data_IF_074419113303
#
_entry.id   IF_074419113303
#
_cell.length_a   1.000
_cell.length_b   1.000
_cell.length_c   1.000
_cell.angle_alpha   90.00
_cell.angle_beta   90.00
_cell.angle_gamma   90.00
#
_symmetry.space_group_name_H-M   'P 1'
#
loop_
_entity.id
_entity.type
_entity.pdbx_description
1 polymer ?
#
# COMPACT_ATOMS: atom_id res chain seq x y z
N UNK A 1 25.84 39.21 -2.20
CA UNK A 1 27.40 39.04 -1.91
C UNK A 1 26.61 38.26 -0.73
N UNK A 2 27.56 37.05 -0.76
CA UNK A 2 28.17 35.81 -0.20
C UNK A 2 28.34 36.04 1.34
N UNK A 3 27.64 35.11 2.01
CA UNK A 3 28.04 34.77 3.29
C UNK A 3 27.73 32.43 3.16
N UNK A 4 28.21 32.41 2.51
CA UNK A 4 28.93 30.50 2.99
C UNK A 4 29.39 30.66 4.23
N UNK A 5 29.61 29.47 5.45
CA UNK A 5 30.19 29.02 6.54
C UNK A 5 29.71 28.64 7.42
N UNK A 6 30.17 27.43 7.32
CA UNK A 6 30.66 26.47 8.56
C UNK A 6 30.09 24.77 7.92
N UNK A 7 30.68 24.34 7.59
CA UNK A 7 31.08 22.53 7.70
C UNK A 7 32.78 22.45 7.81
N UNK A 8 32.81 21.73 8.95
CA UNK A 8 33.91 20.54 9.30
C UNK A 8 33.93 19.95 10.64
N UNK A 9 33.85 18.94 10.48
CA UNK A 9 34.56 17.62 11.45
C UNK A 9 34.22 17.55 12.66
N UNK A 10 34.00 15.79 12.66
CA UNK A 10 34.08 15.39 13.68
C UNK A 10 34.21 13.92 13.22
N UNK A 11 35.02 12.96 12.58
CA UNK A 11 34.92 11.59 12.42
C UNK A 11 35.24 10.70 13.47
N UNK A 12 34.99 9.66 13.66
CA UNK A 12 35.80 8.55 14.44
C UNK A 12 35.38 8.07 15.69
N UNK A 13 34.69 7.16 16.30
CA UNK A 13 34.45 6.35 16.99
C UNK A 13 33.91 5.33 16.93
N UNK A 14 35.13 3.85 15.91
CA UNK A 14 35.36 3.11 17.04
C UNK A 14 34.22 1.55 16.41
N UNK A 15 34.83 0.96 16.25
CA UNK A 15 34.25 -0.84 16.00
C UNK A 15 34.91 -1.30 16.91
N UNK A 16 34.16 -2.37 18.09
CA UNK A 16 34.09 -3.50 18.25
C UNK A 16 34.13 -3.24 20.52
N UNK A 17 33.16 -3.73 20.60
CA UNK A 17 33.72 -4.28 22.38
C UNK A 17 31.97 -4.17 22.77
N UNK A 18 31.19 -4.84 23.17
CA UNK A 18 30.57 -5.23 24.18
C UNK A 18 29.12 -6.48 24.64
N UNK A 19 29.85 -8.13 24.14
CA UNK A 19 28.80 -8.90 24.60
C UNK A 19 27.97 -8.15 25.73
N UNK A 20 26.88 -8.72 25.63
CA UNK A 20 25.99 -8.86 27.15
C UNK A 20 25.65 -8.48 28.29
N UNK A 21 24.38 -8.09 28.39
CA UNK A 21 23.83 -7.58 29.62
C UNK A 21 21.65 -8.01 28.93
N UNK A 22 21.66 -9.44 29.43
CA UNK A 22 20.68 -9.95 29.15
C UNK A 22 20.24 -9.57 30.95
N UNK A 23 19.19 -9.23 31.41
CA UNK A 23 17.75 -9.49 33.14
C UNK A 23 19.15 -8.96 33.93
N UNK A 24 18.41 -7.58 34.40
CA UNK A 24 17.94 -7.28 35.72
C UNK A 24 16.45 -7.00 35.73
N UNK A 25 15.46 -7.10 36.40
CA UNK A 25 13.93 -6.83 36.65
C UNK A 25 13.71 -5.41 37.23
N UNK A 26 12.28 -5.53 37.16
CA UNK A 26 11.37 -4.52 38.01
C UNK A 26 11.01 -2.67 38.02
N UNK A 27 10.38 -2.38 36.89
CA UNK A 27 9.23 -1.08 37.51
C UNK A 27 8.67 -1.26 36.44
N UNK A 28 7.50 -1.97 36.86
CA UNK A 28 6.07 -1.98 36.65
C UNK A 28 5.06 -0.91 36.81
N UNK A 29 4.87 -0.39 35.97
CA UNK A 29 3.43 0.70 35.95
C UNK A 29 2.37 0.47 36.32
N UNK A 30 1.68 0.68 37.69
CA UNK A 30 -0.21 0.02 37.45
C UNK A 30 -1.19 -0.03 37.29
N UNK A 31 -0.95 0.86 35.86
CA UNK A 31 -2.04 1.70 35.39
C UNK A 31 -1.86 0.48 34.28
N UNK A 32 -1.02 -0.03 33.69
CA UNK A 32 -1.24 -0.72 32.34
C UNK A 32 -1.95 -2.64 32.68
N UNK A 33 -1.98 -3.07 33.91
CA UNK A 33 -2.64 -4.19 33.90
C UNK A 33 -4.31 -3.74 34.01
N UNK A 34 -5.07 -2.76 34.66
CA UNK A 34 -6.03 -2.56 34.63
C UNK A 34 -6.86 -2.59 33.30
N UNK A 35 -6.79 -2.22 32.59
CA UNK A 35 -6.83 -2.42 30.95
C UNK A 35 -6.36 -3.47 30.06
N UNK A 36 -5.93 -4.91 30.89
CA UNK A 36 -6.23 -6.33 30.39
C UNK A 36 -7.24 -6.95 31.13
N UNK A 37 -7.01 -6.74 32.18
CA UNK A 37 -8.38 -7.40 32.86
C UNK A 37 -9.59 -6.79 32.36
N UNK A 38 -10.06 -5.47 31.74
CA UNK A 38 -11.42 -5.02 31.28
C UNK A 38 -11.80 -5.88 30.32
N UNK A 39 -10.53 -6.60 29.18
CA UNK A 39 -11.36 -7.04 28.11
C UNK A 39 -11.47 -8.87 28.17
N UNK A 40 -10.87 -9.36 29.04
CA UNK A 40 -11.38 -10.47 29.64
C UNK A 40 -12.47 -10.90 30.41
N UNK A 41 -13.16 -9.77 30.69
CA UNK A 41 -14.55 -9.37 31.02
C UNK A 41 -15.39 -9.98 30.20
N UNK A 42 -15.10 -9.26 29.14
CA UNK A 42 -15.97 -8.57 27.80
C UNK A 42 -16.57 -9.76 27.05
N UNK A 43 -15.25 -10.62 27.13
CA UNK A 43 -15.02 -11.68 26.09
C UNK A 43 -15.62 -13.27 26.97
N UNK A 44 -16.12 -12.83 27.86
CA UNK A 44 -16.48 -14.42 28.82
C UNK A 44 -18.26 -14.07 29.04
N UNK A 45 -18.63 -13.47 28.47
CA UNK A 45 -20.06 -13.54 28.64
C UNK A 45 -20.89 -13.45 27.47
N UNK A 46 -20.30 -13.92 26.45
CA UNK A 46 -21.85 -13.93 25.11
C UNK A 46 -21.88 -15.75 25.46
N UNK A 47 -23.00 -16.00 25.98
CA UNK A 47 -23.42 -17.54 26.08
C UNK A 47 -24.76 -17.17 25.36
N UNK A 48 -24.65 -17.78 23.60
CA UNK A 48 -25.47 -19.16 23.30
C UNK A 48 -24.90 -20.32 22.65
N UNK A 49 -25.69 -21.44 22.62
CA UNK A 49 -25.64 -22.51 22.70
C UNK A 49 -25.18 -23.05 21.47
N UNK A 50 -24.17 -24.17 20.98
CA UNK A 50 -24.00 -25.91 21.10
C UNK A 50 -24.80 -26.34 20.28
N UNK A 51 -24.34 -26.62 19.23
CA UNK A 51 -24.65 -28.03 18.43
C UNK A 51 -23.01 -28.68 18.35
N UNK A 52 -22.83 -29.96 18.95
CA UNK A 52 -21.31 -30.73 18.48
C UNK A 52 -21.84 -31.85 17.46
N UNK A 53 -20.78 -32.36 17.24
CA UNK A 53 -20.66 -33.61 16.30
C UNK A 53 -19.76 -33.61 14.87
N UNK A 54 -19.02 -33.97 14.41
CA UNK A 54 -18.47 -35.10 14.19
C UNK A 54 -16.32 -34.70 13.78
N UNK A 55 -15.61 -34.87 14.86
CA UNK A 55 -14.58 -35.34 14.20
C UNK A 55 -14.54 -36.94 13.89
N UNK A 56 -13.41 -37.32 12.84
CA UNK A 56 -12.08 -37.96 13.60
C UNK A 56 -11.33 -37.55 13.42
N UNK A 57 -10.48 -38.01 14.32
CA UNK A 57 -8.90 -37.65 14.54
C UNK A 57 -8.46 -38.68 13.05
N UNK A 58 -7.14 -38.32 12.90
CA UNK A 58 -5.83 -38.62 12.91
C UNK A 58 -4.69 -38.15 13.63
N UNK A 59 -4.37 -38.43 14.81
CA UNK A 59 -2.93 -37.70 15.41
C UNK A 59 -1.51 -37.95 14.96
N UNK A 60 -1.45 -36.97 14.69
CA UNK A 60 0.67 -36.80 15.03
C UNK A 60 1.04 -35.82 15.03
N UNK A 61 1.37 -35.79 16.39
CA UNK A 61 2.32 -34.77 17.24
C UNK A 61 3.82 -34.17 16.24
N UNK A 62 3.92 -33.42 16.59
CA UNK A 62 5.41 -32.29 16.65
C UNK A 62 6.57 -33.32 15.75
N UNK A 63 7.07 -31.52 15.46
CA UNK A 63 8.49 -30.89 14.91
C UNK A 63 8.39 -31.70 13.37
N UNK A 64 8.64 -30.87 12.29
CA UNK A 64 9.47 -31.22 11.01
C UNK A 64 8.70 -29.67 10.06
N UNK A 65 9.81 -28.82 9.65
CA UNK A 65 9.54 -27.88 8.85
C UNK A 65 9.87 -28.56 7.71
N UNK A 66 8.49 -28.89 6.60
CA UNK A 66 8.32 -29.74 5.68
C UNK A 66 7.48 -28.30 4.97
N UNK A 67 8.14 -27.93 3.52
CA UNK A 67 7.54 -27.17 3.32
C UNK A 67 6.88 -28.05 1.66
N UNK A 68 5.48 -28.33 1.92
CA UNK A 68 4.80 -29.24 1.47
C UNK A 68 4.00 -28.60 0.46
N UNK A 69 4.15 -28.05 -0.74
CA UNK A 69 2.97 -28.45 -2.04
C UNK A 69 1.45 -28.52 -2.05
N UNK A 70 1.03 -26.80 -1.98
CA UNK A 70 -0.39 -27.17 -2.32
C UNK A 70 -0.40 -26.41 -3.89
N UNK A 71 -0.48 -27.03 -4.66
CA UNK A 71 -0.29 -26.57 -6.32
C UNK A 71 -0.43 -25.58 -6.98
N UNK A 72 0.30 -24.36 -6.84
CA UNK A 72 0.54 -23.45 -7.73
C UNK A 72 1.49 -23.51 -8.87
N UNK A 73 1.63 -24.81 -9.51
CA UNK A 73 2.70 -25.09 -10.35
C UNK A 73 2.09 -24.80 -11.76
N UNK A 74 0.88 -24.94 -12.13
CA UNK A 74 0.61 -23.98 -13.57
C UNK A 74 0.93 -22.93 -13.77
N UNK A 75 0.98 -22.10 -13.19
CA UNK A 75 0.90 -20.42 -13.32
C UNK A 75 2.50 -20.31 -13.69
N UNK A 76 3.52 -20.98 -12.60
CA UNK A 76 4.71 -20.53 -12.77
C UNK A 76 5.64 -21.38 -13.76
N UNK A 77 5.27 -23.22 -13.88
CA UNK A 77 5.80 -23.82 -15.21
C UNK A 77 5.46 -23.15 -16.41
N UNK A 78 4.22 -22.26 -16.60
CA UNK A 78 3.56 -21.42 -17.87
C UNK A 78 4.58 -20.65 -17.62
N UNK A 79 5.41 -19.76 -16.40
CA UNK A 79 5.78 -18.79 -16.67
C UNK A 79 7.19 -19.18 -17.34
N UNK A 80 7.67 -20.11 -16.88
CA UNK A 80 9.20 -20.51 -17.24
C UNK A 80 9.26 -21.04 -18.51
N UNK A 81 7.86 -21.33 -19.21
CA UNK A 81 7.69 -21.82 -20.82
C UNK A 81 8.05 -20.76 -21.33
N UNK A 82 6.90 -19.52 -20.84
CA UNK A 82 6.67 -18.19 -21.85
C UNK A 82 7.88 -17.02 -21.99
N UNK A 83 8.41 -17.67 -20.84
CA UNK A 83 9.56 -16.24 -20.16
C UNK A 83 10.67 -16.93 -20.89
N UNK A 84 11.04 -18.62 -21.07
CA UNK A 84 12.73 -18.54 -21.55
C UNK A 84 13.80 -17.88 -21.04
N UNK A 85 14.44 -17.49 -21.44
CA UNK A 85 16.00 -17.09 -20.85
C UNK A 85 15.66 -15.50 -19.74
N UNK A 86 14.79 -15.23 -20.43
CA UNK A 86 14.54 -13.74 -18.93
C UNK A 86 13.60 -14.41 -17.49
N UNK A 87 12.84 -16.15 -17.84
CA UNK A 87 12.81 -16.61 -17.01
C UNK A 87 13.33 -16.03 -14.71
N UNK A 88 14.68 -16.22 -15.05
CA UNK A 88 15.15 -16.86 -14.29
C UNK A 88 15.64 -15.31 -13.19
N UNK A 89 15.33 -13.87 -14.18
CA UNK A 89 15.90 -12.41 -13.51
C UNK A 89 14.26 -12.21 -12.92
N UNK A 90 13.30 -12.40 -13.77
CA UNK A 90 11.96 -12.24 -13.34
C UNK A 90 11.04 -12.88 -12.18
N UNK A 91 11.58 -14.19 -12.09
CA UNK A 91 11.42 -14.62 -10.77
C UNK A 91 12.08 -14.43 -9.73
N UNK A 92 12.90 -13.41 -9.80
CA UNK A 92 14.13 -13.39 -8.58
C UNK A 92 13.51 -11.68 -8.25
N UNK A 93 12.66 -10.95 -9.26
CA UNK A 93 11.94 -9.75 -8.47
C UNK A 93 10.67 -9.70 -8.18
N UNK A 94 9.90 -10.85 -8.49
CA UNK A 94 8.54 -11.58 -7.66
C UNK A 94 9.27 -12.39 -6.73
N UNK A 95 10.17 -13.29 -6.44
CA UNK A 95 10.47 -13.48 -5.14
C UNK A 95 10.47 -12.34 -4.17
N UNK A 96 11.35 -11.35 -4.16
CA UNK A 96 11.51 -10.66 -3.60
C UNK A 96 10.17 -9.83 -3.17
N UNK A 97 9.78 -9.34 -4.49
CA UNK A 97 8.37 -8.64 -4.10
C UNK A 97 7.54 -9.41 -2.78
N UNK A 98 7.23 -10.34 -3.21
CA UNK A 98 6.45 -11.39 -2.21
C UNK A 98 7.42 -11.74 -0.56
N UNK A 99 8.30 -11.62 -0.39
CA UNK A 99 8.83 -11.40 0.68
C UNK A 99 8.81 -10.34 1.08
N UNK A 100 8.88 -9.10 1.09
CA UNK A 100 8.84 -7.31 0.99
C UNK A 100 7.17 -7.79 1.61
N UNK A 101 6.46 -8.26 1.02
CA UNK A 101 5.19 -8.31 1.13
C UNK A 101 5.01 -9.01 2.22
N UNK A 102 5.56 -10.34 2.72
CA UNK A 102 5.59 -11.07 3.49
C UNK A 102 5.74 -10.58 5.11
N UNK A 103 7.21 -9.35 4.86
CA UNK A 103 7.78 -8.77 5.88
C UNK A 103 6.58 -7.46 6.46
N UNK A 104 5.86 -6.80 5.49
CA UNK A 104 4.94 -5.82 5.56
C UNK A 104 4.20 -6.33 6.30
N UNK A 105 3.63 -7.69 6.16
CA UNK A 105 2.49 -8.14 6.87
C UNK A 105 2.73 -8.73 7.91
N UNK A 106 3.61 -8.93 8.32
CA UNK A 106 4.38 -9.71 9.53
C UNK A 106 4.86 -8.38 10.55
N UNK A 107 5.23 -7.57 10.70
CA UNK A 107 6.01 -6.17 11.22
C UNK A 107 4.93 -5.08 11.19
N UNK A 108 4.21 -4.93 9.71
CA UNK A 108 3.77 -3.07 9.56
C UNK A 108 5.17 -2.98 8.80
N UNK A 109 4.03 -1.37 8.58
CA UNK A 109 4.61 -1.04 7.39
C UNK A 109 5.96 -0.17 7.61
N UNK A 110 6.20 0.82 9.25
CA UNK A 110 7.01 1.14 9.61
C UNK A 110 8.26 0.52 10.38
N UNK A 111 8.13 -0.84 10.36
CA UNK A 111 8.77 -1.75 11.47
C UNK A 111 9.24 -2.68 10.04
N UNK A 112 9.05 -2.81 8.61
CA UNK A 112 9.75 -3.80 8.04
C UNK A 112 10.55 -3.02 7.13
N UNK A 113 11.81 -3.89 7.09
CA UNK A 113 13.14 -3.19 6.64
C UNK A 113 12.76 -2.92 4.84
N UNK A 114 11.87 -3.66 4.21
CA UNK A 114 11.30 -3.54 2.84
C UNK A 114 10.10 -3.39 2.40
N UNK A 115 9.36 -3.45 3.76
CA UNK A 115 8.27 -3.37 3.90
C UNK A 115 6.69 -2.40 2.21
N UNK A 116 7.77 -1.15 2.32
CA UNK A 116 7.00 -0.16 1.57
C UNK A 116 6.02 -0.47 0.34
N UNK A 117 4.74 -0.09 0.18
CA UNK A 117 4.10 -0.59 -1.02
C UNK A 117 4.37 -0.13 -2.06
N UNK A 118 5.24 1.26 -2.19
CA UNK A 118 6.85 1.55 -3.48
C UNK A 118 7.78 0.42 -3.85
N UNK A 119 8.01 0.24 -2.45
CA UNK A 119 9.37 -0.93 -2.71
C UNK A 119 8.64 -2.64 -3.71
N UNK A 120 7.74 -3.03 -2.76
CA UNK A 120 6.76 -3.76 -3.28
C UNK A 120 6.48 -4.03 -4.49
N UNK A 121 5.63 -2.58 -4.97
CA UNK A 121 5.46 -2.33 -6.18
C UNK A 121 6.45 -2.34 -7.12
N UNK A 122 7.57 -2.03 -7.01
CA UNK A 122 8.76 -1.81 -8.12
C UNK A 122 9.39 -2.84 -8.39
N UNK A 123 9.62 -4.05 -7.55
CA UNK A 123 10.06 -5.22 -7.84
C UNK A 123 9.01 -6.15 -8.45
N UNK A 124 7.70 -5.97 -8.46
CA UNK A 124 6.49 -6.77 -8.67
C UNK A 124 6.66 -6.26 -10.11
N UNK A 125 6.97 -4.69 -10.76
CA UNK A 125 6.43 -4.53 -11.81
C UNK A 125 7.81 -4.73 -12.20
N UNK A 126 9.15 -4.76 -12.01
CA UNK A 126 10.03 -5.45 -12.85
C UNK A 126 10.03 -6.79 -13.41
N UNK A 127 9.62 -7.89 -12.38
CA UNK A 127 9.00 -8.98 -13.03
C UNK A 127 8.39 -9.28 -14.04
N UNK A 128 7.34 -8.28 -14.22
CA UNK A 128 5.98 -8.25 -15.16
C UNK A 128 7.27 -7.63 -17.03
N UNK A 129 7.87 -6.06 -16.08
CA UNK A 129 9.13 -6.00 -17.22
C UNK A 129 9.56 -6.79 -18.31
N UNK A 130 10.06 -7.59 -16.77
CA UNK A 130 11.04 -8.91 -17.31
C UNK A 130 10.59 -10.04 -18.65
N UNK A 131 9.39 -10.48 -17.72
CA UNK A 131 8.32 -11.35 -18.83
C UNK A 131 6.92 -11.18 -17.90
N UNK A 132 6.38 -10.39 -19.13
CA UNK A 132 5.03 -10.14 -18.92
C UNK A 132 3.57 -11.56 -18.31
N UNK A 133 4.70 -12.75 -18.22
CA UNK A 133 3.46 -14.05 -17.97
C UNK A 133 3.59 -13.86 -16.38
N UNK A 134 4.02 -13.23 -15.87
CA UNK A 134 4.04 -12.70 -14.23
C UNK A 134 3.12 -12.12 -14.15
N UNK A 135 2.43 -11.33 -15.28
CA UNK A 135 0.95 -10.75 -14.40
C UNK A 135 -0.12 -11.70 -13.97
N UNK A 136 0.24 -13.00 -14.86
CA UNK A 136 -1.13 -13.62 -14.67
C UNK A 136 -0.41 -14.81 -13.21
N UNK A 137 0.79 -14.48 -12.64
CA UNK A 137 1.43 -15.57 -11.89
C UNK A 137 1.18 -14.59 -10.54
N UNK A 138 1.06 -13.56 -10.71
CA UNK A 138 0.68 -12.66 -9.74
C UNK A 138 -0.72 -12.48 -9.16
N UNK A 139 -1.75 -12.22 -10.55
CA UNK A 139 -3.10 -12.37 -10.57
C UNK A 139 -3.52 -13.90 -9.70
N UNK A 140 -2.78 -15.13 -9.95
CA UNK A 140 -3.63 -16.57 -9.70
C UNK A 140 -2.87 -17.32 -8.81
N UNK A 141 -1.41 -17.16 -9.02
CA UNK A 141 -0.59 -17.82 -7.45
C UNK A 141 -1.01 -17.62 -6.22
N UNK A 142 -1.06 -18.66 -5.57
CA UNK A 142 -1.01 -18.36 -4.16
C UNK A 142 -0.20 -17.88 -3.07
N UNK A 143 0.85 -18.57 -3.94
CA UNK A 143 2.29 -17.72 -3.27
C UNK A 143 2.41 -16.20 -3.67
N UNK A 144 1.37 -15.44 -4.62
CA UNK A 144 1.49 -14.13 -4.94
C UNK A 144 0.76 -13.68 -3.92
N UNK A 145 -0.32 -14.49 -2.83
CA UNK A 145 -1.48 -13.64 -2.04
C UNK A 145 -0.74 -12.42 -0.74
N UNK A 146 0.32 -12.89 -0.57
CA UNK A 146 0.50 -11.62 0.31
C UNK A 146 1.23 -10.32 -0.46
N UNK A 147 0.93 -10.68 -1.66
CA UNK A 147 1.70 -9.39 -2.57
C UNK A 147 0.50 -8.72 -2.83
N UNK A 148 -0.68 -9.23 -3.71
CA UNK A 148 -1.93 -8.95 -3.42
C UNK A 148 -2.43 -8.40 -1.99
N UNK A 149 -2.33 -9.00 -1.33
CA UNK A 149 -2.91 -8.13 0.00
C UNK A 149 -1.87 -7.01 0.19
N UNK A 150 -0.97 -7.16 0.53
CA UNK A 150 0.20 -5.96 0.45
C UNK A 150 -0.76 -4.53 -0.44
N UNK A 151 -0.43 -4.83 -2.03
CA UNK A 151 -0.84 -3.67 -2.41
C UNK A 151 -2.36 -3.92 -3.08
N UNK A 152 -3.11 -4.54 -2.08
CA UNK A 152 -4.71 -4.02 -2.35
C UNK A 152 -5.04 -2.81 -2.19
N UNK A 153 -5.03 -1.71 -1.56
CA UNK A 153 -4.97 -0.70 -1.71
C UNK A 153 -4.53 0.39 -2.84
N UNK A 154 -4.03 -0.28 -3.50
CA UNK A 154 -2.95 0.09 -4.94
C UNK A 154 -3.25 0.11 -6.00
N UNK A 155 -4.36 0.79 -6.92
CA UNK A 155 -4.66 0.63 -8.53
C UNK A 155 -3.54 0.28 -9.02
N UNK A 156 -2.16 0.34 -8.77
CA UNK A 156 -0.90 -0.49 -9.01
C UNK A 156 -1.08 -2.05 -9.18
N UNK A 157 -1.63 -2.56 -8.70
CA UNK A 157 -2.24 -4.12 -8.64
C UNK A 157 -2.56 -4.04 -9.17
N UNK A 158 -3.97 -3.87 -9.47
CA UNK A 158 -4.65 -4.07 -11.55
C UNK A 158 -3.70 -3.46 -12.56
N UNK A 159 -3.12 -3.12 -12.32
CA UNK A 159 -2.10 -3.12 -13.53
C UNK A 159 -1.62 -3.86 -13.61
N UNK A 160 -0.74 -4.28 -12.81
CA UNK A 160 0.23 -5.80 -12.48
C UNK A 160 -0.59 -7.16 -12.66
N UNK A 161 -1.91 -7.42 -12.54
CA UNK A 161 -2.25 -8.36 -12.58
C UNK A 161 -2.96 -8.23 -14.09
N UNK A 162 -2.92 -7.49 -14.68
CA UNK A 162 -4.02 -7.04 -15.90
C UNK A 162 -5.58 -6.57 -16.01
N UNK A 163 -5.25 -6.39 -14.82
CA UNK A 163 -7.17 -6.16 -14.35
C UNK A 163 -7.52 -4.74 -14.96
N UNK A 164 -6.59 -4.01 -15.06
CA UNK A 164 -6.63 -2.70 -15.21
C UNK A 164 -5.41 -2.18 -16.39
N UNK A 165 -5.75 -2.36 -18.20
CA UNK A 165 -5.06 -1.86 -19.05
C UNK A 165 -4.52 -0.53 -19.16
N UNK A 166 -3.47 -0.40 -18.91
CA UNK A 166 -2.88 1.12 -19.17
C UNK A 166 -2.36 1.48 -20.97
N UNK A 167 -3.00 2.01 -21.47
CA UNK A 167 -2.58 1.68 -22.78
C UNK A 167 -1.49 2.54 -23.37
N UNK A 168 -0.19 2.13 -23.27
CA UNK A 168 0.83 3.26 -23.71
C UNK A 168 0.87 3.98 -24.83
N UNK A 169 -0.10 4.10 -25.57
CA UNK A 169 -0.40 5.36 -26.93
C UNK A 169 -1.37 6.08 -26.58
N UNK A 170 -2.02 5.93 -25.75
CA UNK A 170 -3.11 7.05 -25.27
C UNK A 170 -2.53 8.08 -23.97
N UNK A 171 -2.31 9.21 -24.23
CA UNK A 171 -2.07 10.40 -23.35
C UNK A 171 -2.68 10.29 -22.50
N UNK A 172 -4.45 9.96 -22.46
CA UNK A 172 -5.61 9.66 -21.77
C UNK A 172 -5.70 8.18 -20.90
N UNK A 173 -5.10 7.33 -21.44
CA UNK A 173 -5.22 6.37 -20.77
C UNK A 173 -6.44 5.72 -21.17
N UNK A 174 -6.70 4.42 -22.00
CA UNK A 174 -8.14 3.73 -21.81
C UNK A 174 -8.60 3.46 -20.29
N UNK A 175 -9.05 3.68 -19.39
CA UNK A 175 -9.55 4.03 -18.42
C UNK A 175 -11.06 2.70 -18.56
N UNK A 176 -10.91 1.36 -18.55
CA UNK A 176 -11.96 0.46 -18.83
C UNK A 176 -12.23 -0.15 -17.18
N UNK A 177 -13.80 0.29 -16.82
CA UNK A 177 -13.78 -0.32 -15.59
C UNK A 177 -13.18 0.36 -14.02
N UNK A 178 -12.23 1.06 -14.15
CA UNK A 178 -11.72 1.59 -13.36
C UNK A 178 -12.46 2.34 -12.18
N UNK A 179 -13.38 2.94 -12.30
CA UNK A 179 -14.85 3.17 -10.50
C UNK A 179 -14.99 1.61 -10.47
N UNK A 180 -14.90 0.57 -10.81
CA UNK A 180 -15.15 -0.42 -10.46
C UNK A 180 -13.36 -1.05 -9.20
N UNK A 181 -12.62 -0.64 -9.31
CA UNK A 181 -12.11 -0.56 -8.46
C UNK A 181 -11.75 -0.18 -7.43
N UNK A 182 -12.63 1.68 -7.58
CA UNK A 182 -12.77 2.50 -6.52
C UNK A 182 -13.62 1.86 -5.74
N UNK A 183 -14.21 0.72 -5.89
CA UNK A 183 -15.61 0.22 -5.54
C UNK A 183 -15.14 -0.37 -4.18
N UNK A 184 -14.01 -1.69 -4.73
CA UNK A 184 -12.90 -2.57 -3.95
C UNK A 184 -12.13 -2.09 -3.20
N UNK A 185 -11.54 -0.92 -2.62
CA UNK A 185 -11.56 -0.54 -1.23
C UNK A 185 -9.57 0.19 -1.66
N UNK A 186 -9.64 1.09 -3.01
CA UNK A 186 -8.29 1.84 -3.22
C UNK A 186 -7.80 3.49 -2.35
N UNK A 187 -6.90 3.53 -2.22
CA UNK A 187 -6.70 4.54 -1.13
C UNK A 187 -5.43 5.66 -2.32
N UNK A 188 -5.75 6.60 -1.96
CA UNK A 188 -4.33 7.38 -2.16
C UNK A 188 -3.84 8.63 -1.14
N UNK A 189 -2.90 9.07 -1.40
CA UNK A 189 -1.64 9.65 -0.47
C UNK A 189 -1.17 10.93 -0.72
N UNK A 190 -0.94 11.80 -0.46
CA UNK A 190 0.20 13.02 -0.36
C UNK A 190 1.44 12.22 -0.14
N UNK A 191 2.29 12.90 -1.08
CA UNK A 191 3.67 12.32 -0.51
C UNK A 191 3.74 13.02 1.19
N UNK A 192 4.60 12.26 1.62
CA UNK A 192 5.29 12.44 3.17
C UNK A 192 6.17 13.84 3.03
N UNK A 193 6.03 14.58 3.74
CA UNK A 193 6.95 15.79 3.93
C UNK A 193 7.69 15.84 5.33
N UNK A 194 8.50 14.57 5.26
CA UNK A 194 9.43 14.88 6.44
C UNK A 194 8.65 13.99 7.36
N UNK A 195 9.68 14.11 8.74
CA UNK A 195 9.19 13.29 10.71
C UNK A 195 7.43 13.20 10.63
N UNK A 196 6.65 14.12 9.85
CA UNK A 196 5.39 13.74 10.31
C UNK A 196 4.32 12.90 9.40
N UNK A 197 4.87 12.65 8.33
CA UNK A 197 4.17 11.72 7.31
C UNK A 197 3.36 12.26 6.13
N UNK A 198 2.36 11.63 5.54
CA UNK A 198 1.62 12.46 4.55
C UNK A 198 0.92 13.25 5.19
N UNK A 199 0.43 14.54 4.33
CA UNK A 199 -0.24 15.82 4.98
C UNK A 199 -1.95 15.01 4.70
N UNK A 200 -2.27 14.42 3.65
CA UNK A 200 -3.46 13.57 3.14
C UNK A 200 -3.71 12.32 2.84
N UNK A 201 -4.85 12.04 3.21
CA UNK A 201 -4.97 10.82 2.74
C UNK A 201 -6.49 10.20 2.18
N UNK A 202 -6.71 9.72 1.03
CA UNK A 202 -8.28 9.12 0.94
C UNK A 202 -8.74 7.71 0.62
N UNK A 203 -9.29 7.18 1.64
CA UNK A 203 -9.71 5.72 1.67
C UNK A 203 -11.31 5.98 0.89
N UNK A 204 -10.70 5.27 -0.72
CA UNK A 204 -12.10 4.77 -1.35
C UNK A 204 -12.97 3.66 -1.02
N UNK A 205 -14.39 3.33 -0.84
CA UNK A 205 -15.15 2.40 -0.75
C UNK A 205 -16.56 2.26 -1.16
N UNK A 206 -16.93 1.09 -1.09
CA UNK A 206 -18.26 1.26 -2.36
C UNK A 206 -19.56 1.77 -2.00
N UNK A 207 -20.14 1.93 -2.72
CA UNK A 207 -21.39 2.86 -2.93
C UNK A 207 -21.21 4.31 -2.84
N UNK A 208 -20.04 4.66 -3.30
CA UNK A 208 -19.56 6.01 -3.51
C UNK A 208 -19.08 6.78 -1.86
N UNK A 209 -19.09 5.88 -0.91
CA UNK A 209 -18.23 6.07 0.26
C UNK A 209 -16.21 6.57 0.14
N UNK A 210 -16.17 7.20 1.14
CA UNK A 210 -14.78 7.62 0.83
C UNK A 210 -14.48 7.74 2.36
N UNK A 211 -13.63 8.20 3.44
CA UNK A 211 -12.57 8.40 4.33
C UNK A 211 -11.42 9.69 4.12
N UNK A 212 -11.86 10.73 4.49
CA UNK A 212 -10.63 11.39 4.05
C UNK A 212 -10.05 11.77 5.52
N UNK A 213 -8.69 11.62 5.46
CA UNK A 213 -7.09 11.65 6.50
C UNK A 213 -6.90 13.20 6.06
N UNK A 214 -6.43 14.05 7.15
CA UNK A 214 -5.59 15.05 7.23
C UNK A 214 -4.71 14.98 8.61
N UNK A 215 -3.41 15.52 8.19
CA UNK A 215 -2.84 16.22 8.90
C UNK A 215 -3.44 17.48 9.63
N UNK A 216 -3.38 18.12 10.98
CA UNK A 216 -3.96 19.11 11.41
C UNK A 216 -2.83 19.53 12.26
N UNK A 217 -2.35 21.01 12.04
CA UNK A 217 -1.91 21.53 13.26
C UNK A 217 -2.56 22.54 14.32
N UNK A 218 -2.50 21.94 15.45
CA UNK A 218 -3.59 23.75 16.73
C UNK A 218 -2.04 24.04 16.96
N UNK A 219 -2.51 25.24 16.93
CA UNK A 219 -1.33 26.36 17.21
C UNK A 219 -1.47 26.44 18.22
N UNK A 220 -2.34 26.08 19.27
CA UNK A 220 -2.26 26.54 20.53
C UNK A 220 -1.26 25.38 21.81
N UNK A 221 -1.29 24.39 20.70
CA UNK A 221 -0.56 23.26 21.99
C UNK A 221 0.71 23.21 20.78
N UNK A 222 0.64 23.61 19.74
CA UNK A 222 1.84 23.35 18.87
C UNK A 222 2.18 22.12 18.35
N UNK A 223 0.55 20.85 18.71
CA UNK A 223 0.81 19.69 18.26
C UNK A 223 0.35 19.01 17.03
N UNK A 224 0.88 18.34 16.27
CA UNK A 224 0.62 17.66 14.99
C UNK A 224 -0.40 16.72 15.13
N UNK A 225 -1.95 16.57 14.65
CA UNK A 225 -2.53 15.55 14.58
C UNK A 225 -3.20 14.90 13.54
N UNK A 226 -3.90 13.72 13.77
CA UNK A 226 -4.40 13.18 12.28
C UNK A 226 -5.52 13.10 12.75
N UNK A 227 -6.36 13.95 11.83
CA UNK A 227 -7.91 14.24 11.87
C UNK A 227 -8.81 12.87 10.79
N UNK A 228 -9.34 12.22 11.28
CA UNK A 228 -10.81 11.42 9.58
C UNK A 228 -11.78 12.00 10.17
N UNK A 229 -12.36 12.07 8.79
CA UNK A 229 -13.76 12.11 8.36
C UNK A 229 -14.63 11.82 7.70
N UNK A 230 -16.07 11.22 7.52
CA UNK A 230 -16.21 10.46 6.60
C UNK A 230 -16.29 11.72 5.28
N UNK A 231 -16.78 11.27 4.00
CA UNK A 231 -16.33 11.37 2.79
C UNK A 231 -17.30 10.88 2.37
N UNK A 232 -17.64 11.26 0.99
CA UNK A 232 -18.14 11.08 0.07
C UNK A 232 -17.99 10.96 -1.59
N UNK A 233 -17.88 10.34 -2.91
CA UNK A 233 -17.25 10.48 -3.91
C UNK A 233 -17.80 10.40 -4.92
N UNK A 234 -17.62 10.57 -6.08
CA UNK A 234 -18.40 10.47 -7.36
C UNK A 234 -17.31 10.45 -8.90
N UNK A 235 -16.82 9.51 -9.72
CA UNK A 235 -16.54 9.61 -10.62
C UNK A 235 -16.95 9.75 -11.95
N UNK A 236 -16.85 10.89 -12.74
CA UNK A 236 -17.64 11.14 -13.63
C UNK A 236 -16.60 11.21 -15.13
N UNK A 237 -17.12 10.72 -16.11
CA UNK A 237 -16.10 10.47 -17.41
C UNK A 237 -16.01 11.94 -17.89
N UNK A 238 -14.89 12.57 -17.92
CA UNK A 238 -14.77 13.61 -18.52
C UNK A 238 -15.07 13.95 -20.18
N UNK A 239 -15.38 12.52 -20.91
CA UNK A 239 -15.21 12.64 -22.44
C UNK A 239 -16.81 11.23 -22.45
N UNK A 240 -17.27 11.56 -23.53
CA UNK A 240 -18.22 10.76 -24.34
C UNK A 240 -17.83 9.20 -24.69
N UNK A 241 -16.38 9.61 -24.36
CA UNK A 241 -15.25 7.73 -25.13
C UNK A 241 -15.77 7.03 -23.95
N UNK A 242 -15.39 5.28 -24.08
CA UNK A 242 -15.13 4.66 -22.98
C UNK A 242 -13.87 5.26 -22.05
N UNK A 243 -13.00 5.76 -22.81
CA UNK A 243 -11.99 5.59 -22.68
C UNK A 243 -11.48 7.06 -22.24
N UNK A 244 -10.72 7.62 -21.94
CA UNK A 244 -10.60 9.21 -21.41
C UNK A 244 -10.48 9.51 -19.60
N UNK A 245 -10.09 10.91 -19.42
CA UNK A 245 -10.02 11.27 -17.98
C UNK A 245 -10.71 10.97 -17.12
N UNK A 246 -10.76 10.61 -15.97
CA UNK A 246 -11.79 10.55 -14.93
C UNK A 246 -11.65 11.77 -14.17
N UNK A 247 -12.81 12.50 -13.68
CA UNK A 247 -12.48 13.32 -12.67
C UNK A 247 -13.44 12.88 -11.37
N UNK A 248 -12.48 12.71 -10.52
CA UNK A 248 -12.97 12.14 -9.17
C UNK A 248 -13.42 13.45 -8.48
N UNK A 249 -14.31 13.49 -8.04
CA UNK A 249 -14.75 14.15 -6.87
C UNK A 249 -15.02 13.88 -5.15
N UNK A 250 -14.22 14.34 -4.32
CA UNK A 250 -14.49 14.09 -3.16
C UNK A 250 -15.10 14.89 -2.44
N UNK A 251 -16.19 14.86 -1.41
CA UNK A 251 -16.79 15.73 -0.85
C UNK A 251 -16.45 15.47 1.06
N UNK A 252 -16.05 16.25 1.68
CA UNK A 252 -15.94 15.57 3.37
C UNK A 252 -16.11 17.61 3.94
N UNK A 253 -16.72 17.26 5.23
CA UNK A 253 -16.80 18.34 5.80
C UNK A 253 -17.55 19.59 5.05
N UNK A 254 -18.47 19.62 4.10
CA UNK A 254 -18.94 20.92 3.49
C UNK A 254 -18.09 21.15 2.12
N UNK A 255 -16.76 20.71 2.17
CA UNK A 255 -15.54 20.82 0.81
C UNK A 255 -16.09 19.73 -0.14
N UNK A 256 -15.66 20.31 -1.16
CA UNK A 256 -15.82 19.82 -2.41
C UNK A 256 -13.98 19.61 -3.15
N UNK A 257 -13.80 18.60 -2.84
CA UNK A 257 -12.30 18.65 -3.94
C UNK A 257 -12.33 17.58 -5.22
N UNK A 258 -12.10 18.22 -6.24
CA UNK A 258 -11.75 17.81 -7.89
C UNK A 258 -10.76 17.29 -7.89
N UNK A 259 -10.32 16.30 -8.57
CA UNK A 259 -9.17 15.64 -9.09
C UNK A 259 -9.10 15.45 -10.11
N UNK A 260 -8.08 15.32 -11.15
CA UNK A 260 -8.08 14.31 -12.32
C UNK A 260 -7.22 13.17 -11.96
N UNK A 261 -7.76 11.97 -12.22
CA UNK A 261 -7.26 10.48 -12.21
C UNK A 261 -6.00 10.55 -13.62
N UNK A 262 -4.81 10.16 -13.39
CA UNK A 262 -3.89 10.12 -14.29
C UNK A 262 -2.95 8.95 -13.63
N UNK A 263 -1.90 9.12 -14.40
CA UNK A 263 -0.27 8.25 -14.27
C UNK A 263 0.93 9.33 -14.53
N UNK A 264 1.89 9.40 -13.63
CA UNK A 264 2.99 9.31 -13.97
C UNK A 264 4.11 8.66 -14.69
N UNK A 265 4.74 9.01 -15.65
CA UNK A 265 6.16 8.44 -16.23
C UNK A 265 5.54 7.21 -16.98
N UNK A 266 3.78 7.18 -17.48
CA UNK A 266 3.18 5.64 -18.25
C UNK A 266 4.53 5.24 -19.04
N UNK A 267 5.54 5.82 -19.79
CA UNK A 267 6.64 5.09 -20.52
C UNK A 267 7.57 4.63 -20.23
N UNK A 268 7.89 5.08 -18.79
CA UNK A 268 8.83 4.22 -17.90
C UNK A 268 7.98 3.29 -17.36
N UNK A 269 7.11 3.47 -16.95
CA UNK A 269 6.27 2.02 -16.27
C UNK A 269 5.00 1.50 -16.83
N UNK A 270 5.20 0.67 -17.87
CA UNK A 270 4.37 0.89 -19.41
C UNK A 270 2.86 -0.64 -18.38
N UNK A 271 3.75 -1.42 -18.03
CA UNK A 271 3.15 -2.30 -17.39
C UNK A 271 2.51 -2.21 -15.91
N UNK A 272 3.04 -1.07 -14.99
CA UNK A 272 2.56 -1.05 -13.91
C UNK A 272 2.95 0.47 -12.77
N UNK A 273 1.98 1.62 -13.49
CA UNK A 273 2.04 2.95 -13.89
C UNK A 273 1.87 3.41 -12.55
N UNK A 274 2.49 4.93 -12.14
CA UNK A 274 2.13 5.39 -10.64
C UNK A 274 0.88 5.74 -10.81
N UNK A 275 -0.13 5.78 -10.43
CA UNK A 275 -1.76 6.39 -11.00
C UNK A 275 -1.61 7.57 -9.53
N UNK A 276 -1.98 8.57 -10.23
CA UNK A 276 -2.33 9.71 -9.16
C UNK A 276 -3.57 10.59 -9.07
N UNK A 277 -4.34 11.27 -8.05
CA UNK A 277 -5.17 12.43 -8.19
C UNK A 277 -4.13 13.81 -8.72
N UNK A 278 -4.37 14.55 -9.31
CA UNK A 278 -4.08 15.61 -9.36
C UNK A 278 -5.09 16.87 -9.42
N UNK A 279 -4.70 17.27 -8.41
CA UNK A 279 -5.95 18.43 -8.14
C UNK A 279 -6.26 19.06 -9.14
N UNK A 280 -7.55 20.04 -9.86
CA UNK A 280 -7.42 20.59 -10.25
C UNK A 280 -7.53 22.18 -10.10
N UNK A 281 -7.40 22.60 -8.82
CA UNK A 281 -7.76 24.13 -8.73
C UNK A 281 -8.77 24.88 -8.76
N UNK A 282 -8.36 25.82 -8.98
CA UNK A 282 -9.16 26.78 -9.87
C UNK A 282 -8.70 28.08 -10.65
N UNK A 283 -7.88 27.66 -11.02
CA UNK A 283 -6.82 28.40 -12.41
C UNK A 283 -7.04 27.59 -14.10
N UNK A 284 -6.58 28.16 -14.67
CA UNK A 284 -6.95 27.51 -16.22
C UNK A 284 -5.73 26.31 -16.06
N UNK A 285 -4.74 25.81 -15.47
CA UNK A 285 -4.02 24.79 -15.20
C UNK A 285 -4.63 23.94 -13.93
N UNK A 286 -4.01 22.72 -14.41
CA UNK A 286 -4.49 21.74 -13.61
C UNK A 286 -3.46 22.21 -12.60
N UNK A 287 -4.29 22.13 -10.79
CA UNK A 287 -3.23 22.50 -9.80
C UNK A 287 -3.29 23.75 -9.78
N UNK A 288 -3.68 24.98 -10.02
CA UNK A 288 -3.19 26.09 -10.34
C UNK A 288 -4.88 26.52 -9.08
N UNK A 289 -4.21 27.32 -7.89
CA UNK A 289 -5.06 27.40 -6.72
C UNK A 289 -5.81 26.48 -6.45
N UNK A 290 -4.98 24.94 -6.10
CA UNK A 290 -5.31 24.18 -5.24
C UNK A 290 -5.51 24.21 -3.95
N UNK A 291 -5.79 23.76 -2.86
CA UNK A 291 -5.77 23.80 -1.61
C UNK A 291 -5.54 22.66 -1.24
N UNK A 292 -5.42 20.94 -1.90
CA UNK A 292 -4.98 19.88 -1.73
C UNK A 292 -3.79 19.26 -2.23
N UNK A 293 -3.04 18.66 -1.64
CA UNK A 293 -1.53 17.92 -2.77
C UNK A 293 -2.42 17.20 -3.56
N UNK A 294 -0.98 17.13 -4.94
CA UNK A 294 -1.14 15.75 -5.67
C UNK A 294 -1.28 14.62 -4.49
N UNK A 295 -2.18 13.35 -5.07
CA UNK A 295 -2.57 12.25 -4.14
C UNK A 295 -1.70 10.86 -4.84
N UNK A 296 -1.22 10.16 -4.62
CA UNK A 296 -0.61 9.35 -5.23
C UNK A 296 -1.07 7.75 -4.56
N UNK A 297 -1.58 6.63 -5.61
CA UNK A 297 -2.14 5.37 -5.25
C UNK A 297 -0.63 4.79 -4.68
N UNK A 298 0.53 5.11 -4.52
CA UNK A 298 1.64 3.81 -3.97
C UNK A 298 2.68 5.78 -3.50
N UNK A 299 3.06 5.45 -2.03
CA UNK A 299 3.84 6.61 -1.37
C UNK A 299 4.55 5.23 -0.45
N UNK A 300 5.78 5.86 0.20
CA UNK A 300 6.41 5.69 0.99
C UNK A 300 5.81 6.05 2.42
N UNK A 301 5.27 5.03 2.97
CA UNK A 301 3.95 5.31 3.88
C UNK A 301 4.30 6.13 5.54
N UNK A 302 5.89 5.78 5.78
CA UNK A 302 6.69 6.25 7.28
C UNK A 302 7.67 6.91 6.73
N UNK A 303 7.53 7.75 5.99
CA UNK A 303 8.91 8.44 5.81
C UNK A 303 8.92 9.31 7.35
N UNK A 304 10.41 9.57 7.78
CA UNK A 304 10.33 10.28 9.08
C UNK A 304 11.32 10.79 8.79
#
# INVERSE_FOLDING_TARGET
>A
MDLQGKFHSASRLSKEGRKGLLCDEERANPLARTLYDMWDIFMKHSLFSLVIALCPLAAGCAMGVQDEGFEAVDSTEYAATACGANYGEAFEYYKRAVDDSKDRLRYGVCQSENGFMWAIADNASRAVMTCGAFRDVIRTSPWAAPLRQALAPSLTLRSLTGELLVIKDSPWQNWSHVEEFFEQGVSFWARSQGAYGYSVKVDFGANGSAVWGEQTYDESTGEISWRVVSATYAITKTSSQASGRRLVTVTHDGIVEKFSLGVIDAEAWKDAPLFVLDPLGTGPEPGQGATVPQLFSLVTECDA
#
